data_IF_400622196228
#
_entry.id   IF_400622196228
#
_cell.length_a   1.000
_cell.length_b   1.000
_cell.length_c   1.000
_cell.angle_alpha   90.00
_cell.angle_beta   90.00
_cell.angle_gamma   90.00
#
_symmetry.space_group_name_H-M   'P 1'
#
loop_
_entity.id
_entity.type
_entity.pdbx_description
1 polymer ?
#
# COMPACT_ATOMS: atom_id res chain seq x y z
N UNK A 1 36.03 -14.12 -40.30
CA UNK A 1 36.69 -13.98 -38.88
C UNK A 1 37.33 -12.81 -38.76
N UNK A 2 37.97 -12.10 -39.55
CA UNK A 2 39.02 -11.34 -38.94
C UNK A 2 38.07 -9.88 -39.40
N UNK A 3 37.45 -9.75 -40.41
CA UNK A 3 36.16 -8.68 -40.63
C UNK A 3 35.03 -8.78 -39.65
N UNK A 4 34.44 -10.16 -39.14
CA UNK A 4 33.68 -9.70 -38.31
C UNK A 4 34.21 -9.66 -36.69
N UNK A 5 35.28 -10.28 -36.46
CA UNK A 5 36.36 -9.68 -34.90
C UNK A 5 36.53 -8.42 -34.59
N UNK A 6 36.62 -7.45 -36.53
CA UNK A 6 36.64 -5.89 -35.83
C UNK A 6 35.69 -5.23 -35.70
N UNK A 7 34.75 -5.40 -35.65
CA UNK A 7 33.21 -5.20 -35.95
C UNK A 7 32.68 -5.38 -34.37
N UNK A 8 32.78 -6.52 -34.32
CA UNK A 8 33.06 -6.62 -32.75
C UNK A 8 33.53 -5.85 -31.72
N UNK A 9 34.89 -5.72 -31.70
CA UNK A 9 35.93 -4.90 -31.35
C UNK A 9 35.90 -3.47 -30.98
N UNK A 10 35.35 -2.89 -32.52
CA UNK A 10 34.59 -1.63 -32.50
C UNK A 10 33.20 -1.35 -31.76
N UNK A 11 32.40 -2.46 -31.80
CA UNK A 11 31.65 -2.21 -31.22
C UNK A 11 31.50 -1.92 -29.27
N UNK A 12 32.17 -2.82 -28.80
CA UNK A 12 33.03 -3.03 -27.39
C UNK A 12 33.63 -2.15 -27.14
N UNK A 13 34.29 -1.46 -28.06
CA UNK A 13 35.21 0.16 -27.78
C UNK A 13 33.91 1.20 -27.39
N UNK A 14 32.84 0.99 -28.68
CA UNK A 14 31.98 1.96 -28.14
C UNK A 14 31.08 2.12 -27.13
N UNK A 15 30.43 0.85 -26.72
CA UNK A 15 29.96 0.15 -25.46
C UNK A 15 31.27 0.82 -24.10
N UNK A 16 31.76 0.59 -24.21
CA UNK A 16 33.13 0.65 -23.11
C UNK A 16 33.01 2.37 -22.54
N UNK A 17 33.06 3.40 -24.32
CA UNK A 17 33.27 4.32 -24.05
C UNK A 17 31.92 5.33 -23.68
N UNK A 18 30.98 4.76 -24.17
CA UNK A 18 29.86 5.44 -23.73
C UNK A 18 29.29 5.15 -22.58
N UNK A 19 29.86 3.82 -22.39
CA UNK A 19 29.21 4.05 -20.42
C UNK A 19 30.14 4.04 -19.77
N UNK A 20 31.53 4.85 -19.73
CA UNK A 20 32.63 5.24 -19.32
C UNK A 20 31.83 6.39 -19.04
N UNK A 21 31.89 7.20 -19.78
CA UNK A 21 31.33 8.46 -20.37
C UNK A 21 29.95 9.05 -19.26
N UNK A 22 28.95 8.05 -19.32
CA UNK A 22 27.73 7.89 -18.66
C UNK A 22 27.88 7.61 -17.26
N UNK A 23 29.02 6.79 -16.75
CA UNK A 23 29.36 6.24 -15.30
C UNK A 23 30.23 8.11 -14.74
N UNK A 24 31.40 8.75 -15.45
CA UNK A 24 31.38 9.83 -15.11
C UNK A 24 30.19 10.93 -15.45
N UNK A 25 29.43 11.09 -15.68
CA UNK A 25 28.40 12.26 -15.90
C UNK A 25 27.35 11.96 -14.45
N UNK A 26 27.22 10.66 -14.16
CA UNK A 26 26.49 10.11 -13.57
C UNK A 26 27.03 10.31 -12.09
N UNK A 27 28.53 9.94 -11.98
CA UNK A 27 29.36 10.29 -10.21
C UNK A 27 29.31 11.77 -10.06
N UNK A 28 29.35 12.58 -10.88
CA UNK A 28 28.95 13.99 -10.56
C UNK A 28 27.69 14.27 -10.28
N UNK A 29 26.93 13.96 -10.83
CA UNK A 29 25.31 14.03 -10.63
C UNK A 29 24.67 13.33 -9.41
N UNK A 30 25.00 12.81 -9.58
CA UNK A 30 24.33 12.06 -8.25
C UNK A 30 24.26 12.36 -7.05
N UNK A 31 24.92 13.08 -6.27
CA UNK A 31 25.21 13.48 -5.14
C UNK A 31 24.30 14.98 -5.50
N UNK A 32 24.17 15.43 -6.61
CA UNK A 32 23.31 17.02 -6.62
C UNK A 32 21.86 16.32 -6.49
N UNK A 33 21.94 14.85 -7.27
CA UNK A 33 20.82 14.28 -7.15
C UNK A 33 19.80 14.07 -5.51
N UNK A 34 20.68 13.57 -4.93
CA UNK A 34 20.33 13.51 -3.65
C UNK A 34 20.01 14.80 -2.78
N UNK A 35 20.94 15.35 -3.09
CA UNK A 35 20.83 17.11 -2.49
C UNK A 35 19.50 17.64 -2.72
N UNK A 36 18.64 17.93 -4.01
CA UNK A 36 18.18 18.19 -4.60
C UNK A 36 16.66 17.75 -4.10
N UNK A 37 16.99 16.33 -3.64
CA UNK A 37 15.67 15.22 -3.54
C UNK A 37 15.68 15.73 -1.87
N UNK A 38 16.61 15.57 -1.05
CA UNK A 38 16.27 16.08 0.02
C UNK A 38 15.87 17.42 0.24
N UNK A 39 16.18 18.66 -0.33
CA UNK A 39 15.22 19.66 -0.02
C UNK A 39 14.23 19.84 -0.65
N UNK A 40 13.80 19.11 -1.77
CA UNK A 40 12.21 18.87 -1.50
C UNK A 40 11.82 18.46 -1.00
N UNK A 41 11.81 17.19 -0.18
CA UNK A 41 11.29 16.61 0.96
C UNK A 41 11.35 17.66 1.86
N UNK A 42 12.39 17.94 2.56
CA UNK A 42 11.87 19.33 3.76
C UNK A 42 11.11 20.66 3.41
N UNK A 43 11.28 20.49 2.19
CA UNK A 43 10.22 21.68 1.70
C UNK A 43 8.91 21.02 2.15
N UNK A 44 8.72 19.76 1.61
CA UNK A 44 7.48 18.91 1.15
C UNK A 44 7.14 19.09 2.55
N UNK A 45 7.84 18.73 3.55
CA UNK A 45 7.46 18.86 5.56
C UNK A 45 6.96 19.47 5.85
N UNK A 46 7.81 21.14 5.37
CA UNK A 46 7.54 22.38 5.75
C UNK A 46 6.02 22.78 5.04
N UNK A 47 5.80 22.67 3.98
CA UNK A 47 4.34 23.20 3.40
C UNK A 47 3.10 22.11 3.59
N UNK A 48 3.31 20.93 4.40
CA UNK A 48 2.27 19.54 4.52
C UNK A 48 2.42 20.37 6.12
N UNK A 49 3.01 20.66 6.60
CA UNK A 49 2.73 21.37 8.25
C UNK A 49 3.65 22.25 8.55
N UNK A 50 3.17 23.71 8.33
CA UNK A 50 4.08 24.84 8.37
C UNK A 50 4.35 25.31 10.26
N UNK A 51 3.36 24.43 11.07
CA UNK A 51 3.25 24.79 12.21
C UNK A 51 4.95 24.01 12.97
N UNK A 52 5.16 23.23 12.53
CA UNK A 52 6.61 22.79 12.98
C UNK A 52 7.98 22.88 12.50
N UNK A 53 8.02 24.31 11.44
CA UNK A 53 9.26 24.56 11.05
C UNK A 53 10.58 24.95 11.85
N UNK A 54 9.91 26.06 13.22
CA UNK A 54 10.91 26.44 13.78
C UNK A 54 11.38 25.36 15.46
N UNK A 55 10.35 23.93 15.09
CA UNK A 55 10.80 23.38 15.82
C UNK A 55 11.82 21.83 15.41
N UNK A 56 11.21 22.02 14.21
CA UNK A 56 11.44 20.55 13.60
C UNK A 56 10.89 19.45 13.66
N UNK A 57 11.00 18.85 12.54
CA UNK A 57 10.42 17.04 12.05
C UNK A 57 11.97 16.20 12.72
N UNK A 58 10.81 15.31 13.24
CA UNK A 58 11.56 14.07 14.03
C UNK A 58 11.48 13.08 12.91
N UNK A 59 12.21 12.59 11.98
CA UNK A 59 12.39 11.44 11.45
C UNK A 59 12.39 9.99 12.20
N UNK A 60 11.06 9.37 12.01
CA UNK A 60 11.43 8.10 13.23
C UNK A 60 11.09 7.07 11.64
N UNK A 61 12.38 6.49 11.99
CA UNK A 61 12.34 5.33 10.56
C UNK A 61 11.23 3.89 11.75
N UNK A 62 10.12 4.54 11.86
CA UNK A 62 9.24 3.31 11.83
C UNK A 62 9.38 2.51 10.74
N UNK A 63 9.94 1.81 10.75
CA UNK A 63 9.83 1.11 9.26
C UNK A 63 8.90 -0.13 10.38
N UNK A 64 7.39 0.28 10.00
CA UNK A 64 6.32 -0.54 9.54
C UNK A 64 6.67 -1.63 8.32
N UNK A 65 6.72 -2.80 8.38
CA UNK A 65 7.55 -3.83 7.32
C UNK A 65 7.69 -3.41 6.15
N UNK A 66 6.90 -2.10 5.52
CA UNK A 66 6.68 -1.88 4.42
C UNK A 66 7.56 -0.91 4.41
N UNK A 67 8.67 0.01 5.04
CA UNK A 67 9.71 0.74 4.60
C UNK A 67 9.84 2.03 4.34
N UNK A 68 8.02 2.33 5.14
CA UNK A 68 7.51 4.11 4.97
C UNK A 68 8.47 4.64 5.79
N UNK A 69 9.14 5.76 5.63
CA UNK A 69 9.53 7.25 6.49
C UNK A 69 7.84 8.17 6.89
N UNK A 70 8.23 7.78 8.63
CA UNK A 70 7.13 8.69 9.02
C UNK A 70 7.92 9.93 9.82
N UNK A 71 7.44 10.69 9.56
CA UNK A 71 7.92 12.44 10.35
C UNK A 71 6.74 13.03 11.56
N UNK A 72 7.68 12.81 12.56
CA UNK A 72 6.47 13.81 13.68
C UNK A 72 7.01 14.98 14.07
N UNK A 73 5.84 15.90 13.60
CA UNK A 73 5.77 17.18 13.51
C UNK A 73 5.52 17.77 14.99
N UNK A 74 6.73 18.52 15.65
CA UNK A 74 6.53 19.33 16.62
C UNK A 74 6.50 20.92 16.52
N UNK A 75 5.53 21.64 17.13
CA UNK A 75 5.87 23.41 17.59
C UNK A 75 6.66 23.90 17.89
N UNK A 76 7.00 24.94 18.28
CA UNK A 76 7.85 25.44 19.08
C UNK A 76 7.97 25.07 20.80
N UNK A 77 6.96 24.79 21.51
CA UNK A 77 6.97 24.51 22.82
C UNK A 77 7.35 22.90 22.61
N UNK A 78 7.26 22.10 21.78
CA UNK A 78 7.66 20.56 21.98
C UNK A 78 6.13 19.90 22.06
N UNK A 79 5.54 20.58 21.66
CA UNK A 79 4.20 19.89 21.63
C UNK A 79 3.51 19.19 19.91
N UNK A 80 3.55 18.10 19.78
CA UNK A 80 3.20 17.11 18.52
C UNK A 80 2.02 17.88 18.00
N UNK A 81 2.12 17.95 16.66
CA UNK A 81 1.50 19.16 15.65
C UNK A 81 0.72 17.91 15.08
N UNK A 82 1.14 17.43 14.96
CA UNK A 82 1.02 15.93 13.77
C UNK A 82 2.13 14.98 13.32
N UNK A 83 1.61 14.25 12.15
CA UNK A 83 2.84 13.82 11.46
C UNK A 83 3.05 13.69 9.77
N UNK A 84 4.08 13.62 9.10
CA UNK A 84 3.83 13.64 8.02
C UNK A 84 4.34 12.11 7.26
N UNK A 85 3.57 11.19 6.98
CA UNK A 85 4.29 9.45 6.28
C UNK A 85 4.52 9.75 4.77
N UNK A 86 4.79 8.83 4.01
CA UNK A 86 4.89 8.52 2.67
C UNK A 86 4.13 7.19 2.22
N UNK A 87 3.36 7.74 0.95
CA UNK A 87 2.94 6.30 0.33
C UNK A 87 3.04 6.46 -0.86
N UNK A 88 2.82 5.28 -1.62
CA UNK A 88 3.25 4.95 -3.32
C UNK A 88 2.52 3.95 -3.54
N UNK A 89 1.45 4.23 -3.76
CA UNK A 89 0.10 3.47 -4.34
C UNK A 89 0.56 3.85 -5.57
N UNK A 90 0.09 2.24 -6.41
CA UNK A 90 0.28 2.13 -8.12
C UNK A 90 -0.65 2.70 -8.54
N UNK A 91 -0.13 3.69 -9.19
CA UNK A 91 -0.82 4.44 -10.80
C UNK A 91 -1.24 3.41 -11.86
N UNK A 92 -1.53 4.16 -12.96
CA UNK A 92 -1.80 3.62 -14.50
C UNK A 92 -0.47 3.34 -14.76
N UNK A 93 0.77 4.23 -14.75
CA UNK A 93 1.82 4.34 -15.33
C UNK A 93 3.20 3.50 -14.27
N UNK A 94 2.68 3.37 -13.04
CA UNK A 94 3.83 3.09 -12.01
C UNK A 94 3.57 3.71 -10.87
N UNK A 95 4.40 3.76 -9.18
CA UNK A 95 4.23 4.30 -8.32
C UNK A 95 4.07 5.80 -8.33
N UNK A 96 3.04 6.58 -7.48
CA UNK A 96 3.06 7.93 -7.09
C UNK A 96 3.25 8.09 -5.77
N UNK A 97 4.57 8.35 -5.56
CA UNK A 97 5.17 8.75 -4.05
C UNK A 97 4.65 9.94 -3.47
N UNK A 98 3.81 10.14 -2.46
CA UNK A 98 3.09 10.97 -1.76
C UNK A 98 3.49 11.10 -0.67
N UNK A 99 4.05 12.23 0.12
CA UNK A 99 3.89 12.84 0.91
C UNK A 99 2.49 12.87 1.26
N UNK A 100 2.08 12.62 2.72
CA UNK A 100 0.57 13.20 3.17
C UNK A 100 0.89 13.80 4.70
N UNK A 101 0.19 14.76 4.86
CA UNK A 101 0.10 15.72 6.69
C UNK A 101 -0.96 15.32 7.43
N UNK A 102 -0.58 14.76 8.41
CA UNK A 102 -1.93 14.45 9.26
C UNK A 102 -1.70 15.32 10.09
N UNK A 103 -2.62 15.95 10.67
CA UNK A 103 -2.40 16.78 11.41
C UNK A 103 -3.33 16.03 12.91
N UNK A 104 -2.82 16.45 14.01
CA UNK A 104 -3.54 15.51 15.74
C UNK A 104 -4.78 15.11 15.60
N UNK A 105 -5.51 16.50 15.25
CA UNK A 105 -7.43 15.89 14.90
C UNK A 105 -7.43 15.01 13.99
N UNK A 106 -7.10 14.43 12.99
CA UNK A 106 -6.97 13.10 12.36
C UNK A 106 -7.57 13.80 11.25
N UNK A 107 -7.43 15.13 10.79
CA UNK A 107 -7.29 15.78 9.23
C UNK A 107 -6.15 15.84 8.40
N UNK A 108 -6.53 15.34 7.38
CA UNK A 108 -5.50 15.78 6.33
C UNK A 108 -5.43 17.32 6.54
N UNK A 109 -3.70 17.57 6.46
CA UNK A 109 -3.57 19.18 6.04
C UNK A 109 -2.93 19.42 4.79
N UNK A 110 -2.57 18.54 4.03
CA UNK A 110 -2.54 18.60 2.57
C UNK A 110 -1.90 16.86 2.41
N UNK A 111 -1.07 17.17 0.69
CA UNK A 111 -0.61 16.00 0.08
C UNK A 111 0.45 17.09 -0.84
N UNK A 112 1.46 16.12 -0.97
CA UNK A 112 2.46 16.35 -1.75
C UNK A 112 3.20 15.25 -2.85
N UNK A 113 3.00 15.29 -4.25
CA UNK A 113 3.25 14.38 -4.71
C UNK A 113 5.17 14.84 -5.33
N UNK A 114 5.70 13.57 -4.54
CA UNK A 114 6.91 13.79 -4.71
C UNK A 114 7.93 12.89 -6.16
N UNK A 115 7.26 12.38 -6.47
CA UNK A 115 8.17 11.25 -7.76
C UNK A 115 6.47 10.58 -8.08
N UNK A 116 6.41 10.19 -9.81
CA UNK A 116 5.91 9.51 -10.67
C UNK A 116 6.19 8.82 -11.66
N UNK A 117 5.27 8.14 -11.84
CA UNK A 117 6.05 7.53 -13.59
C UNK A 117 4.55 7.84 -14.58
N UNK A 118 3.33 8.58 -14.38
CA UNK A 118 2.60 9.08 -14.94
C UNK A 118 2.77 9.76 -16.14
N UNK A 119 1.50 9.68 -17.44
CA UNK A 119 1.92 10.33 -19.01
C UNK A 119 1.72 11.69 -18.49
N UNK A 120 2.71 12.87 -18.93
CA UNK A 120 2.55 13.96 -18.81
C UNK A 120 1.58 14.52 -19.67
N UNK A 121 0.75 14.99 -19.09
CA UNK A 121 -0.68 16.30 -19.60
C UNK A 121 -1.76 15.21 -19.74
N UNK A 122 -1.77 14.30 -19.16
CA UNK A 122 -3.19 13.10 -18.84
C UNK A 122 -2.51 12.67 -17.19
N UNK A 123 -2.03 11.92 -16.57
CA UNK A 123 -1.83 11.28 -15.44
C UNK A 123 -1.14 12.38 -14.38
N UNK A 124 -0.46 12.85 -14.86
CA UNK A 124 0.51 13.90 -14.14
C UNK A 124 -0.54 14.89 -13.51
N UNK A 125 -1.50 15.57 -13.88
CA UNK A 125 -2.48 16.01 -13.62
C UNK A 125 -2.76 15.84 -11.76
N UNK A 126 -2.36 14.55 -11.44
CA UNK A 126 -2.60 14.58 -9.99
C UNK A 126 -1.56 15.33 -9.37
N UNK A 127 -0.16 15.93 -9.84
CA UNK A 127 0.54 17.13 -9.05
C UNK A 127 -0.14 18.72 -9.45
N UNK A 128 -1.40 19.11 -9.72
CA UNK A 128 -1.70 20.06 -9.89
C UNK A 128 -2.34 20.71 -8.37
N UNK A 129 -1.84 21.51 -8.38
CA UNK A 129 -2.70 21.94 -6.54
C UNK A 129 -3.85 22.16 -6.49
N UNK A 130 -4.74 22.30 -7.81
CA UNK A 130 -5.89 22.57 -7.49
C UNK A 130 -6.48 20.76 -7.06
N UNK A 131 -5.96 19.73 -7.94
CA UNK A 131 -6.45 18.71 -7.16
C UNK A 131 -5.67 18.15 -5.76
N UNK A 132 -4.18 18.66 -5.31
CA UNK A 132 -3.95 18.58 -4.00
C UNK A 132 -4.78 19.09 -2.91
N UNK A 133 -5.10 20.33 -3.08
CA UNK A 133 -5.72 21.07 -2.28
C UNK A 133 -7.05 20.50 -1.74
N UNK A 134 -7.63 19.69 -2.41
CA UNK A 134 -8.97 19.33 -2.37
C UNK A 134 -8.97 18.36 -1.38
N UNK A 135 -7.59 17.52 -0.31
CA UNK A 135 -7.31 17.11 0.67
C UNK A 135 -7.43 17.66 1.37
N UNK A 136 -7.52 19.20 1.73
CA UNK A 136 -7.40 20.12 3.04
C UNK A 136 -8.36 20.06 3.51
N UNK A 137 -7.67 19.70 5.16
CA UNK A 137 -9.19 19.75 6.08
C UNK A 137 -10.08 18.23 5.98
N UNK A 138 -9.91 17.21 5.26
CA UNK A 138 -10.84 16.06 5.22
C UNK A 138 -10.06 15.45 5.84
N UNK A 139 -11.14 14.61 6.54
CA UNK A 139 -11.11 13.34 7.30
C UNK A 139 -10.88 12.10 6.60
N UNK A 140 -10.39 10.88 7.16
CA UNK A 140 -10.17 9.67 6.29
C UNK A 140 -11.77 9.16 5.41
N UNK A 141 -12.52 9.16 6.40
CA UNK A 141 -14.01 9.16 5.84
C UNK A 141 -14.52 9.85 4.65
N UNK A 142 -14.25 10.83 4.29
CA UNK A 142 -14.50 11.86 3.52
C UNK A 142 -13.62 11.57 2.08
N UNK A 143 -12.11 11.35 1.85
CA UNK A 143 -11.31 10.73 1.37
C UNK A 143 -12.02 9.47 0.04
N UNK A 144 -12.81 9.76 -0.43
CA UNK A 144 -13.25 8.97 -1.72
C UNK A 144 -13.55 10.18 -2.89
N UNK A 145 -13.15 9.56 -3.66
CA UNK A 145 -13.93 10.20 -5.29
C UNK A 145 -15.24 10.70 -4.77
N UNK A 146 -15.80 11.96 -5.58
CA UNK A 146 -17.18 12.69 -5.68
C UNK A 146 -18.04 11.01 -6.01
N UNK A 147 -17.74 10.58 -6.84
CA UNK A 147 -18.09 9.11 -8.20
C UNK A 147 -18.33 8.32 -6.96
N UNK A 148 -17.84 8.43 -5.59
CA UNK A 148 -18.14 6.88 -4.72
C UNK A 148 -18.49 7.45 -3.55
N UNK A 149 -19.05 8.62 -3.13
CA UNK A 149 -19.53 9.43 -2.39
C UNK A 149 -18.71 10.15 -1.19
N UNK A 150 -17.54 10.49 -1.92
CA UNK A 150 -16.67 11.58 -1.15
C UNK A 150 -16.49 12.83 -2.11
N UNK A 151 -14.86 13.86 -1.26
CA UNK A 151 -15.30 15.26 -1.39
C UNK A 151 -14.19 15.24 -2.89
N UNK A 152 -13.93 14.07 -3.11
CA UNK A 152 -12.33 14.60 -4.18
C UNK A 152 -13.15 14.07 -5.07
N UNK A 153 -13.32 15.30 -6.17
CA UNK A 153 -13.42 15.81 -7.79
C UNK A 153 -12.10 14.62 -7.94
N UNK A 154 -12.90 13.35 -9.04
CA UNK A 154 -11.43 12.88 -9.97
C UNK A 154 -11.09 13.87 -11.33
N UNK A 155 -9.64 13.94 -11.07
CA UNK A 155 -9.21 14.31 -13.09
C UNK A 155 -9.46 13.61 -13.84
N UNK A 156 -10.37 14.45 -15.12
CA UNK A 156 -10.80 14.15 -16.57
C UNK A 156 -10.19 13.33 -17.12
N UNK A 157 -10.47 12.18 -17.57
CA UNK A 157 -9.54 11.30 -18.32
C UNK A 157 -8.40 10.80 -17.83
N UNK A 158 -8.16 10.94 -16.14
CA UNK A 158 -7.16 10.37 -15.49
C UNK A 158 -7.71 9.35 -14.08
N UNK A 159 -8.46 8.84 -14.46
CA UNK A 159 -9.63 8.39 -13.25
C UNK A 159 -8.70 7.29 -12.55
N UNK A 160 -8.27 6.53 -13.32
CA UNK A 160 -7.47 5.06 -12.42
C UNK A 160 -5.97 5.66 -11.43
N UNK A 161 -5.33 7.12 -12.21
CA UNK A 161 -4.55 7.78 -10.95
C UNK A 161 -4.87 8.34 -10.31
N UNK A 162 -6.27 8.83 -10.48
CA UNK A 162 -6.94 9.76 -9.36
C UNK A 162 -7.26 8.72 -8.04
N UNK A 163 -8.18 8.06 -8.88
CA UNK A 163 -8.35 6.98 -7.80
C UNK A 163 -7.73 6.14 -7.06
N UNK A 164 -6.25 5.89 -7.60
CA UNK A 164 -4.99 4.95 -6.53
C UNK A 164 -4.50 6.15 -5.51
N UNK A 165 -5.02 7.26 -6.34
CA UNK A 165 -3.91 8.32 -5.06
C UNK A 165 -5.09 8.35 -4.16
N UNK A 166 -6.16 8.55 -4.41
CA UNK A 166 -7.05 9.09 -3.18
C UNK A 166 -7.23 7.74 -2.21
N UNK A 167 -7.17 6.48 -2.57
CA UNK A 167 -7.17 5.58 -2.13
C UNK A 167 -5.81 5.04 -1.13
N UNK A 168 -4.84 5.38 -1.58
CA UNK A 168 -3.52 5.04 -0.82
C UNK A 168 -3.26 6.27 0.19
N UNK A 169 -3.61 7.32 -0.11
CA UNK A 169 -4.17 8.67 0.53
C UNK A 169 -4.60 8.33 1.95
N UNK A 170 -5.57 7.56 1.65
CA UNK A 170 -6.89 6.87 2.79
C UNK A 170 -6.63 6.14 3.47
N UNK A 171 -6.00 5.41 2.75
CA UNK A 171 -5.55 4.02 3.43
C UNK A 171 -4.35 4.31 4.49
N UNK A 172 -3.44 5.36 3.92
CA UNK A 172 -2.74 5.41 4.64
C UNK A 172 -2.73 6.62 5.82
N UNK A 173 -3.68 7.46 6.24
CA UNK A 173 -4.40 8.01 6.93
C UNK A 173 -4.64 7.44 7.90
N UNK A 174 -5.46 6.36 7.34
CA UNK A 174 -5.95 5.62 8.36
C UNK A 174 -4.99 4.34 8.84
N UNK A 175 -4.14 4.10 8.31
CA UNK A 175 -2.53 3.42 8.48
C UNK A 175 -2.06 4.20 10.31
N UNK A 176 -1.73 5.15 9.61
CA UNK A 176 -0.59 6.20 10.55
C UNK A 176 -1.79 6.95 11.40
N UNK A 177 -3.01 6.87 11.61
CA UNK A 177 -3.40 7.34 12.52
C UNK A 177 -3.24 7.04 14.07
N UNK A 178 -3.20 5.70 14.49
CA UNK A 178 -2.33 5.36 15.90
C UNK A 178 -1.20 5.78 16.31
N UNK A 179 -0.30 5.94 15.11
CA UNK A 179 0.88 6.77 15.05
C UNK A 179 0.76 8.51 15.39
N UNK A 180 0.14 8.77 15.28
CA UNK A 180 -0.40 10.37 15.67
C UNK A 180 -0.44 10.01 17.35
N UNK A 181 -0.81 9.68 18.49
CA UNK A 181 -0.68 9.69 19.91
C UNK A 181 0.76 8.93 20.47
N UNK A 182 1.65 8.15 19.63
CA UNK A 182 3.01 7.33 19.69
C UNK A 182 4.41 8.24 19.71
N UNK A 183 4.67 8.67 20.91
CA UNK A 183 6.40 9.38 21.00
C UNK A 183 7.04 8.58 19.58
N UNK A 184 7.97 9.21 19.46
CA UNK A 184 8.67 8.58 18.73
C UNK A 184 9.34 7.93 18.49
N UNK A 185 9.42 6.71 18.21
CA UNK A 185 10.03 5.12 18.58
C UNK A 185 9.65 4.38 18.75
N UNK A 186 7.90 4.73 19.35
CA UNK A 186 7.10 3.89 19.63
C UNK A 186 6.06 3.19 18.46
N UNK A 187 6.33 1.52 18.41
CA UNK A 187 5.48 1.09 17.81
C UNK A 187 3.82 0.50 18.46
N UNK A 188 2.48 1.14 17.87
CA UNK A 188 1.69 0.63 17.85
C UNK A 188 1.23 -0.53 18.89
N UNK A 189 1.45 -0.59 20.04
CA UNK A 189 0.97 -2.22 21.05
C UNK A 189 0.09 -2.56 20.05
N UNK A 190 0.15 -3.90 19.36
CA UNK A 190 -0.88 -4.42 19.01
C UNK A 190 -2.35 -4.19 19.61
N UNK A 191 -3.39 -4.47 19.66
CA UNK A 191 -4.35 -4.10 20.02
C UNK A 191 -4.27 -5.58 20.86
N UNK A 192 -3.64 -5.93 22.18
CA UNK A 192 -4.83 -7.21 23.02
C UNK A 192 -6.25 -6.70 22.61
N UNK A 193 -6.56 -8.42 21.61
CA UNK A 193 -8.21 -8.55 21.72
C UNK A 193 -8.33 -8.75 22.80
N UNK A 194 -8.50 -8.36 24.11
CA UNK A 194 -8.85 -8.55 25.09
C UNK A 194 -10.05 -9.98 24.94
N UNK A 195 -9.91 -11.07 25.12
CA UNK A 195 -10.59 -12.33 24.73
C UNK A 195 -10.66 -12.69 26.09
N UNK A 196 -11.83 -11.85 26.66
CA UNK A 196 -12.25 -12.73 27.69
C UNK A 196 -12.65 -13.92 28.30
N UNK A 197 -11.40 -14.46 29.07
CA UNK A 197 -11.86 -16.08 29.51
C UNK A 197 -12.56 -16.85 29.55
N UNK A 198 -13.54 -17.05 29.19
CA UNK A 198 -14.43 -18.29 29.33
C UNK A 198 -14.85 -19.19 28.00
N UNK A 199 -14.76 -20.52 27.92
CA UNK A 199 -14.54 -21.39 28.53
C UNK A 199 -13.11 -22.60 28.26
N UNK A 200 -12.97 -23.20 29.28
CA UNK A 200 -12.09 -24.52 29.66
C UNK A 200 -12.96 -25.30 28.99
N UNK A 201 -11.21 -26.52 28.48
CA UNK A 201 -11.72 -27.94 28.46
C UNK A 201 -12.86 -28.68 27.48
N UNK A 202 -11.98 -29.05 26.38
CA UNK A 202 -11.49 -30.38 26.19
C UNK A 202 -10.66 -30.79 25.23
N UNK A 203 -9.93 -31.28 25.51
CA UNK A 203 -9.25 -32.72 24.97
C UNK A 203 -7.74 -33.11 23.23
N UNK A 204 -6.83 -32.25 23.60
CA UNK A 204 -6.22 -33.54 22.88
C UNK A 204 -6.58 -34.95 22.80
N UNK A 205 -6.95 -35.31 21.40
CA UNK A 205 -6.53 -36.91 20.95
C UNK A 205 -7.24 -37.02 19.85
N UNK A 206 -6.16 -38.12 18.79
CA UNK A 206 -6.90 -38.62 17.56
C UNK A 206 -6.86 -37.70 16.65
N UNK A 207 -6.02 -37.99 15.82
CA UNK A 207 -5.74 -38.66 14.41
C UNK A 207 -6.92 -39.17 13.52
N UNK A 208 -6.67 -38.99 12.50
CA UNK A 208 -6.73 -39.27 10.88
C UNK A 208 -7.98 -38.90 10.36
N UNK A 209 -8.38 -38.93 8.79
CA UNK A 209 -9.26 -38.75 8.11
C UNK A 209 -10.45 -37.92 8.52
N UNK A 210 -9.93 -36.39 7.49
CA UNK A 210 -11.01 -36.37 6.16
C UNK A 210 -10.35 -35.31 5.22
N UNK A 211 -9.35 -36.06 4.54
CA UNK A 211 -9.27 -35.35 3.49
C UNK A 211 -8.92 -35.77 1.56
N UNK A 212 -9.87 -36.94 1.66
CA UNK A 212 -9.41 -37.55 0.39
C UNK A 212 -10.41 -37.25 -0.72
N UNK A 213 -11.14 -36.53 -0.80
CA UNK A 213 -12.36 -36.28 -1.82
C UNK A 213 -12.13 -34.43 -2.07
N UNK A 214 -11.48 -33.67 -1.92
CA UNK A 214 -11.30 -31.97 -2.23
C UNK A 214 -10.01 -31.50 -2.96
N UNK A 215 -10.24 -30.75 -4.07
CA UNK A 215 -9.41 -30.72 -4.98
C UNK A 215 -9.02 -29.10 -4.46
N UNK A 216 -7.50 -29.28 -3.64
CA UNK A 216 -6.72 -28.23 -3.53
C UNK A 216 -5.89 -27.26 -4.01
N UNK A 217 -6.58 -26.19 -4.18
CA UNK A 217 -5.92 -25.00 -5.49
C UNK A 217 -5.32 -23.89 -4.43
N UNK A 218 -3.26 -23.89 -4.84
CA UNK A 218 -3.09 -22.88 -4.41
C UNK A 218 -2.61 -21.74 -5.10
N UNK A 219 -3.80 -20.45 -4.80
CA UNK A 219 -3.25 -19.15 -5.57
C UNK A 219 -2.63 -18.35 -4.72
N UNK A 220 -1.00 -18.02 -5.41
CA UNK A 220 -0.45 -17.20 -5.19
C UNK A 220 -1.33 -15.60 -5.61
N UNK A 221 -0.91 -14.34 -4.74
CA UNK A 221 -1.78 -13.27 -5.07
C UNK A 221 -0.80 -11.90 -4.33
N UNK A 222 -0.91 -11.15 -5.66
CA UNK A 222 -0.49 -9.95 -4.84
C UNK A 222 -1.02 -9.37 -4.08
N UNK A 223 -0.92 -9.26 -2.39
CA UNK A 223 -1.35 -8.75 -1.52
C UNK A 223 -1.27 -6.53 -1.62
N UNK A 224 -1.40 -5.84 -1.05
CA UNK A 224 -1.38 -4.45 -0.81
C UNK A 224 0.47 -4.32 -0.24
N UNK A 225 1.03 -5.21 0.58
CA UNK A 225 2.49 -5.18 1.17
C UNK A 225 2.88 -6.15 0.48
N UNK A 226 2.90 -7.75 0.31
CA UNK A 226 3.66 -8.62 -0.42
C UNK A 226 2.84 -9.29 -0.52
N UNK A 227 3.30 -10.57 -1.58
CA UNK A 227 2.51 -11.85 -2.23
C UNK A 227 2.30 -12.54 -0.93
N UNK A 228 0.84 -12.58 -0.43
CA UNK A 228 0.07 -13.81 0.04
C UNK A 228 -0.51 -15.03 -0.84
N UNK A 229 -0.54 -16.40 -0.06
CA UNK A 229 -1.24 -17.52 -0.87
C UNK A 229 -1.99 -17.93 -0.01
N UNK A 230 -3.43 -18.01 -1.51
CA UNK A 230 -4.96 -18.12 -0.91
C UNK A 230 -5.14 -19.95 -1.63
N UNK A 231 -5.51 -20.76 -0.43
CA UNK A 231 -5.61 -22.08 -0.29
C UNK A 231 -7.69 -21.90 -0.38
N UNK A 232 -7.56 -22.63 -1.74
CA UNK A 232 -8.95 -22.32 -2.15
C UNK A 232 -9.36 -24.44 -2.19
N UNK A 233 -10.14 -24.87 -1.18
CA UNK A 233 -10.68 -26.40 -1.42
C UNK A 233 -11.91 -26.51 -2.10
N UNK A 234 -12.23 -26.86 -3.47
CA UNK A 234 -13.38 -27.49 -4.16
C UNK A 234 -13.85 -28.82 -4.01
N UNK A 235 -14.96 -28.67 -3.57
CA UNK A 235 -15.94 -30.46 -3.68
C UNK A 235 -16.01 -30.88 -5.40
N UNK A 236 -16.48 -32.57 -5.10
CA UNK A 236 -16.21 -33.14 -6.45
C UNK A 236 -17.36 -32.41 -7.52
N UNK A 237 -18.11 -31.49 -7.11
CA UNK A 237 -19.11 -30.79 -7.56
C UNK A 237 -18.59 -29.22 -8.20
N UNK A 238 -17.64 -29.07 -7.92
CA UNK A 238 -16.38 -27.59 -8.14
C UNK A 238 -17.56 -26.61 -7.42
N UNK A 239 -18.14 -26.64 -6.29
CA UNK A 239 -18.30 -25.84 -5.09
C UNK A 239 -17.07 -25.38 -4.41
N UNK A 240 -16.72 -24.38 -3.82
CA UNK A 240 -15.98 -23.75 -2.61
C UNK A 240 -16.41 -24.67 -1.49
N UNK A 241 -15.98 -25.82 -0.96
CA UNK A 241 -15.75 -25.90 0.38
C UNK A 241 -15.25 -25.48 1.60
N UNK A 242 -14.12 -24.68 1.06
CA UNK A 242 -13.55 -23.77 2.17
C UNK A 242 -12.32 -22.66 1.65
N UNK A 243 -12.10 -21.63 2.20
CA UNK A 243 -10.93 -21.01 1.79
C UNK A 243 -10.16 -20.49 2.97
N UNK A 244 -8.16 -21.16 2.80
CA UNK A 244 -8.09 -20.94 3.97
C UNK A 244 -6.68 -19.71 3.54
N UNK A 245 -5.82 -19.10 4.17
CA UNK A 245 -5.20 -18.14 3.86
C UNK A 245 -4.05 -18.37 4.90
N UNK A 246 -2.39 -19.10 4.62
CA UNK A 246 -1.63 -19.71 5.81
C UNK A 246 -1.35 -18.03 6.60
N UNK A 247 -1.33 -18.23 7.76
CA UNK A 247 -1.06 -16.68 8.56
C UNK A 247 0.57 -16.35 8.30
N UNK A 248 1.25 -17.47 7.95
CA UNK A 248 2.75 -17.36 8.00
C UNK A 248 3.16 -16.54 6.68
N UNK A 249 2.49 -16.90 5.74
CA UNK A 249 2.62 -16.09 4.59
C UNK A 249 1.56 -14.54 4.21
N UNK A 250 1.07 -14.53 5.35
CA UNK A 250 0.41 -13.09 5.24
C UNK A 250 0.63 -12.24 5.82
N UNK A 251 0.99 -11.43 4.93
CA UNK A 251 1.63 -10.05 5.43
C UNK A 251 1.46 -9.35 5.24
N UNK A 252 0.09 -9.00 5.92
CA UNK A 252 -0.52 -7.53 5.89
C UNK A 252 -0.82 -6.86 6.85
N UNK A 253 -1.35 -5.54 6.56
CA UNK A 253 -1.17 -4.21 7.94
C UNK A 253 -2.40 -4.92 9.01
N UNK A 254 -1.51 -5.20 10.27
CA UNK A 254 -2.51 -5.43 11.39
C UNK A 254 -3.20 -4.41 11.88
N UNK A 255 -4.66 -5.30 11.92
CA UNK A 255 -6.08 -4.38 11.82
C UNK A 255 -7.00 -3.81 11.22
N UNK A 256 -5.77 -3.61 9.74
CA UNK A 256 -6.79 -3.88 8.36
C UNK A 256 -7.15 -5.03 7.09
N UNK A 257 -5.87 -5.65 7.12
CA UNK A 257 -5.83 -6.35 6.42
C UNK A 257 -6.72 -7.83 7.07
N UNK A 258 -5.36 -8.32 8.15
CA UNK A 258 -5.99 -9.38 8.77
C UNK A 258 -7.32 -9.66 9.17
N UNK A 259 -8.36 -8.60 8.98
CA UNK A 259 -10.00 -8.51 9.11
C UNK A 259 -9.95 -9.30 8.06
N UNK A 260 -9.81 -10.45 6.80
CA UNK A 260 -9.82 -11.03 6.22
C UNK A 260 -9.45 -12.35 6.54
N UNK A 261 -8.46 -12.52 6.80
CA UNK A 261 -8.27 -14.11 7.97
C UNK A 261 -9.45 -14.36 9.02
N UNK A 262 -10.53 -13.63 9.29
CA UNK A 262 -11.44 -13.80 9.59
C UNK A 262 -12.19 -15.23 8.86
N UNK A 263 -12.79 -15.59 9.98
CA UNK A 263 -13.61 -16.72 9.29
C UNK A 263 -15.09 -16.99 8.95
N UNK A 264 -15.47 -15.56 9.31
CA UNK A 264 -16.67 -14.40 9.03
C UNK A 264 -16.51 -14.06 7.63
N UNK A 265 -15.64 -13.60 7.03
CA UNK A 265 -15.52 -13.27 6.01
C UNK A 265 -15.01 -14.54 4.80
N UNK A 266 -13.94 -15.25 5.32
CA UNK A 266 -13.97 -16.26 4.17
C UNK A 266 -14.77 -17.62 4.18
N UNK A 267 -15.96 -18.08 5.15
CA UNK A 267 -17.11 -18.34 5.05
C UNK A 267 -18.13 -17.67 3.84
N UNK A 268 -18.04 -16.98 3.71
CA UNK A 268 -19.09 -15.90 2.56
C UNK A 268 -18.64 -16.87 1.12
N UNK A 269 -17.46 -17.12 0.61
CA UNK A 269 -16.78 -17.64 -0.50
C UNK A 269 -17.47 -19.72 -0.51
N UNK A 270 -17.76 -19.75 0.81
CA UNK A 270 -18.38 -21.56 0.68
C UNK A 270 -19.65 -21.45 0.28
N UNK A 271 -19.42 -23.05 -1.00
CA UNK A 271 -20.84 -22.95 -1.94
C UNK A 271 -21.14 -22.37 -2.94
N UNK A 272 -20.14 -21.31 -3.19
CA UNK A 272 -20.14 -20.67 -4.87
C UNK A 272 -19.50 -21.55 -5.90
N UNK A 273 -19.87 -21.42 -7.07
CA UNK A 273 -19.25 -22.37 -8.30
C UNK A 273 -19.13 -21.64 -9.29
N UNK A 274 -19.34 -20.01 -9.31
CA UNK A 274 -18.94 -19.32 -10.14
C UNK A 274 -17.70 -18.27 -9.94
N UNK A 275 -16.64 -17.92 -10.69
CA UNK A 275 -16.31 -16.46 -10.77
C UNK A 275 -17.17 -15.11 -10.02
N UNK A 276 -17.75 -15.30 -11.28
CA UNK A 276 -18.81 -13.98 -10.70
C UNK A 276 -19.15 -13.83 -9.32
N UNK A 277 -19.59 -15.30 -9.07
CA UNK A 277 -20.32 -14.97 -7.75
C UNK A 277 -18.98 -14.73 -6.47
N UNK A 278 -17.98 -15.29 -6.73
CA UNK A 278 -16.64 -14.78 -5.93
C UNK A 278 -16.53 -13.21 -5.86
N UNK A 279 -16.79 -12.70 -7.19
CA UNK A 279 -16.26 -11.18 -7.20
C UNK A 279 -17.66 -10.44 -7.07
N UNK A 280 -18.98 -10.82 -6.71
CA UNK A 280 -19.66 -10.46 -5.71
C UNK A 280 -19.81 -10.39 -4.74
N UNK A 281 -19.19 -10.82 -3.89
CA UNK A 281 -18.69 -11.27 -2.05
C UNK A 281 -18.32 -9.48 -1.71
N UNK A 282 -18.97 -8.71 -0.37
CA UNK A 282 -18.49 -7.65 -0.07
C UNK A 282 -17.43 -7.40 0.00
N UNK A 283 -16.75 -6.51 -0.13
CA UNK A 283 -15.65 -6.48 0.93
C UNK A 283 -15.63 -5.91 2.44
N UNK A 284 -14.58 -6.33 3.01
CA UNK A 284 -14.48 -5.90 4.19
C UNK A 284 -13.93 -4.13 4.33
N UNK A 285 -14.83 -3.18 4.91
CA UNK A 285 -14.40 -1.78 5.08
C UNK A 285 -13.05 -1.94 5.72
N UNK A 286 -12.34 -1.28 5.05
CA UNK A 286 -11.35 -0.80 5.76
C UNK A 286 -9.76 -2.02 5.31
N UNK A 287 -9.96 -2.78 4.78
CA UNK A 287 -9.50 -3.88 3.89
C UNK A 287 -10.03 -4.16 2.37
N UNK A 288 -10.47 -3.25 1.86
CA UNK A 288 -11.13 -3.45 0.84
C UNK A 288 -9.42 -3.51 -0.30
N UNK A 289 -9.01 -3.62 -0.74
CA UNK A 289 -7.47 -3.51 -1.48
C UNK A 289 -7.36 -5.35 -1.13
N UNK A 290 -7.19 -6.06 0.34
CA UNK A 290 -6.97 -7.08 0.55
C UNK A 290 -8.09 -8.13 0.34
N UNK A 291 -9.28 -7.67 0.56
CA UNK A 291 -10.24 -8.04 0.37
C UNK A 291 -10.94 -8.67 -1.40
N UNK A 292 -10.39 -7.39 -2.38
CA UNK A 292 -10.57 -7.82 -3.59
C UNK A 292 -9.53 -8.36 -4.41
N UNK A 293 -8.29 -8.49 -3.52
CA UNK A 293 -7.04 -8.96 -3.89
C UNK A 293 -7.77 -10.98 -4.02
N UNK A 294 -7.78 -11.19 -2.44
CA UNK A 294 -9.01 -12.13 -1.73
C UNK A 294 -9.51 -12.67 -3.16
N UNK A 295 -10.66 -11.80 -3.24
CA UNK A 295 -11.72 -11.92 -4.41
C UNK A 295 -11.32 -12.52 -5.46
N UNK A 296 -9.77 -12.01 -6.03
CA UNK A 296 -9.84 -12.23 -7.20
C UNK A 296 -8.88 -13.53 -7.55
N UNK A 297 -8.09 -14.43 -6.38
CA UNK A 297 -7.67 -15.26 -5.88
C UNK A 297 -8.66 -16.55 -6.06
N UNK A 298 -9.37 -16.24 -5.07
CA UNK A 298 -10.49 -17.17 -5.09
C UNK A 298 -11.48 -17.33 -6.16
N UNK A 299 -11.64 -16.23 -7.05
CA UNK A 299 -12.28 -16.60 -8.71
C UNK A 299 -11.44 -17.61 -9.60
N UNK A 300 -9.84 -16.92 -9.47
CA UNK A 300 -9.07 -17.69 -10.35
C UNK A 300 -8.96 -19.13 -9.75
N UNK A 301 -9.38 -19.42 -9.14
CA UNK A 301 -9.11 -21.11 -8.53
C UNK A 301 -10.43 -22.17 -9.48
N UNK A 302 -10.97 -21.33 -10.25
CA UNK A 302 -11.83 -21.66 -11.27
C UNK A 302 -11.49 -21.70 -13.11
N UNK A 303 -10.33 -20.92 -12.69
CA UNK A 303 -9.64 -20.95 -13.95
C UNK A 303 -8.64 -22.34 -14.25
N UNK A 304 -9.01 -23.10 -15.57
CA UNK A 304 -8.24 -24.26 -15.66
C UNK A 304 -6.66 -23.82 -15.95
#
# INVERSE_FOLDING_TARGET
>A
MKLEFKMILVMLGVVVVSGGLLAVVYSFTSDIIVENEEEKRQEALIELLPEADTAGFKEDSIIAEDTSVIYHAYDEVGKKVGLVFTVAPKGFAGPIVTMVGLRTDTTVSGILVISMSETPGLGAAVTDTSFSNQYKGLKPDEIFLSSAGGEIDAITASTISSNALTSGVREGVERYTPYLTLESGEKPSSPEATRDSTETDLRETSQESVEDNLDKKVVPQAGFVDEFTVVVFLDSDGAIAGVEIPEEDFSETPGYGDKCLSSTFLDRFKGLKTPQGVLSVDAITGATSTSDSIKAAVARAFER
#
